data_IF_923974588843
#
_entry.id   IF_923974588843
#
_cell.length_a   1.000
_cell.length_b   1.000
_cell.length_c   1.000
_cell.angle_alpha   90.00
_cell.angle_beta   90.00
_cell.angle_gamma   90.00
#
_symmetry.space_group_name_H-M   'P 1'
#
loop_
_entity.id
_entity.type
_entity.pdbx_description
1 polymer ?
#
# COMPACT_ATOMS: atom_id res chain seq x y z
N UNK A 1 15.39 39.12 20.82
CA UNK A 1 16.26 37.99 21.42
C UNK A 1 15.61 37.68 22.52
N UNK A 2 15.31 36.24 23.03
CA UNK A 2 14.08 35.96 23.67
C UNK A 2 14.67 34.85 24.58
N UNK A 3 15.39 34.57 25.67
CA UNK A 3 15.82 33.81 26.10
C UNK A 3 15.53 32.68 26.61
N UNK A 4 15.78 31.87 26.63
CA UNK A 4 15.44 30.27 26.90
C UNK A 4 15.80 29.70 28.14
N UNK A 5 14.89 29.70 29.15
CA UNK A 5 14.81 28.79 30.58
C UNK A 5 15.57 27.51 30.34
N UNK A 6 17.07 27.70 31.21
CA UNK A 6 17.69 26.21 31.26
C UNK A 6 17.17 24.97 32.31
N UNK A 7 16.21 25.04 32.90
CA UNK A 7 14.96 24.24 33.80
C UNK A 7 14.24 23.64 33.38
N UNK A 8 13.71 24.08 31.52
CA UNK A 8 12.31 23.59 31.17
C UNK A 8 12.30 22.04 30.72
N UNK A 9 11.88 21.42 31.31
CA UNK A 9 11.63 20.26 31.33
C UNK A 9 11.16 19.79 29.23
N UNK A 10 11.14 20.39 28.60
CA UNK A 10 10.84 20.11 27.30
C UNK A 10 12.14 20.73 26.58
N UNK A 11 12.99 20.68 27.28
CA UNK A 11 14.41 21.51 26.53
C UNK A 11 15.04 19.86 26.07
N UNK A 12 14.93 18.88 26.39
CA UNK A 12 15.76 17.44 26.27
C UNK A 12 14.87 16.82 25.00
N UNK A 13 12.82 16.62 25.02
CA UNK A 13 12.47 16.45 24.05
C UNK A 13 12.75 17.18 22.52
N UNK A 14 13.54 18.76 22.59
CA UNK A 14 14.09 18.90 21.68
C UNK A 14 15.24 18.89 21.16
N UNK A 15 16.05 18.25 22.18
CA UNK A 15 17.51 17.81 21.63
C UNK A 15 17.42 16.48 21.25
N UNK A 16 16.49 15.68 21.33
CA UNK A 16 16.01 14.30 20.70
C UNK A 16 15.61 14.51 19.12
N UNK A 17 14.86 15.34 19.21
CA UNK A 17 13.93 15.58 18.05
C UNK A 17 14.88 16.86 17.10
N UNK A 18 16.20 17.24 17.50
CA UNK A 18 16.80 18.43 16.84
C UNK A 18 18.42 17.97 16.21
N UNK A 19 18.38 16.35 15.95
CA UNK A 19 19.77 16.47 15.71
C UNK A 19 19.56 15.77 13.84
N UNK A 20 19.66 16.48 13.23
CA UNK A 20 20.12 16.22 11.86
C UNK A 20 19.68 15.61 10.31
N UNK A 21 18.40 16.47 10.16
CA UNK A 21 18.33 16.03 9.01
C UNK A 21 18.33 17.90 8.22
N UNK A 22 19.76 18.01 7.05
CA UNK A 22 19.35 19.11 5.82
C UNK A 22 18.06 19.34 6.01
N UNK A 23 17.92 20.12 5.83
CA UNK A 23 16.61 21.43 5.44
C UNK A 23 16.29 21.94 3.68
N UNK A 24 17.32 21.11 2.89
CA UNK A 24 17.19 21.61 1.76
C UNK A 24 16.47 20.82 0.50
N UNK A 25 15.26 20.74 0.32
CA UNK A 25 14.71 19.91 -0.59
C UNK A 25 13.17 19.15 0.05
N UNK A 26 12.89 19.43 0.94
CA UNK A 26 11.47 18.11 1.68
C UNK A 26 10.37 19.36 0.95
N UNK A 27 9.92 18.94 -0.14
CA UNK A 27 8.78 19.37 -0.80
C UNK A 27 7.75 17.83 -1.78
N UNK A 28 7.61 17.05 -1.20
CA UNK A 28 6.50 15.86 -1.84
C UNK A 28 7.25 14.57 -1.46
N UNK A 29 7.58 13.83 -0.43
CA UNK A 29 8.15 12.79 -0.30
C UNK A 29 8.10 12.37 1.06
N UNK A 30 7.68 12.49 2.26
CA UNK A 30 8.28 12.22 3.56
C UNK A 30 7.16 11.89 4.12
N UNK A 31 6.02 11.05 3.82
CA UNK A 31 4.79 10.43 3.72
C UNK A 31 4.80 9.19 3.32
N UNK A 32 6.00 9.00 1.87
CA UNK A 32 6.25 7.48 1.37
C UNK A 32 7.30 6.74 1.81
N UNK A 33 8.56 7.41 2.61
CA UNK A 33 9.55 7.08 3.66
C UNK A 33 9.47 6.28 4.52
N UNK A 34 8.64 6.59 5.36
CA UNK A 34 8.32 5.92 6.89
C UNK A 34 7.64 4.53 6.84
N UNK A 35 6.75 4.51 5.77
CA UNK A 35 6.04 3.37 5.65
C UNK A 35 6.80 2.43 4.92
N UNK A 36 7.79 2.64 4.28
CA UNK A 36 8.80 2.00 3.57
C UNK A 36 10.09 1.35 4.48
N UNK A 37 9.85 1.63 5.55
CA UNK A 37 10.94 1.49 6.96
C UNK A 37 10.83 -0.38 7.21
N UNK A 38 9.65 -0.47 6.77
CA UNK A 38 9.33 -1.70 7.82
C UNK A 38 8.41 -3.16 7.35
N UNK A 39 8.73 -2.98 5.80
CA UNK A 39 8.30 -3.83 4.92
C UNK A 39 9.89 -4.67 4.66
N UNK A 40 9.11 -6.53 5.35
CA UNK A 40 9.93 -7.88 5.32
C UNK A 40 10.52 -7.68 3.84
N UNK A 41 11.59 -7.27 2.98
CA UNK A 41 12.48 -7.29 1.97
C UNK A 41 11.06 -7.57 0.71
N UNK A 42 9.78 -7.28 1.00
CA UNK A 42 8.65 -7.12 0.04
C UNK A 42 9.27 -6.15 -0.78
N UNK A 43 9.01 -6.79 -2.44
CA UNK A 43 8.83 -5.47 -3.71
C UNK A 43 7.40 -5.17 -3.54
N UNK A 44 7.30 -3.87 -3.55
CA UNK A 44 5.91 -3.69 -4.06
C UNK A 44 6.27 -2.11 -4.71
N UNK A 45 5.62 -2.06 -5.76
CA UNK A 45 5.73 -1.23 -6.74
C UNK A 45 4.40 -0.95 -6.92
N UNK A 46 4.14 0.29 -7.69
CA UNK A 46 2.74 1.29 -8.11
C UNK A 46 2.41 2.87 -8.48
N UNK A 47 1.52 3.20 -8.72
CA UNK A 47 0.96 4.60 -8.92
C UNK A 47 -0.11 4.73 -8.34
N UNK A 48 -0.57 5.72 -8.00
CA UNK A 48 -1.90 6.65 -7.41
C UNK A 48 -2.23 5.69 -5.76
N UNK A 49 -3.42 6.20 -5.32
CA UNK A 49 -3.60 5.59 -4.02
C UNK A 49 -4.08 4.14 -3.95
N UNK A 50 -3.71 3.43 -3.73
CA UNK A 50 -4.20 2.08 -3.40
C UNK A 50 -3.73 1.27 -2.43
N UNK A 51 -3.89 1.31 -1.06
CA UNK A 51 -3.35 0.98 -0.14
C UNK A 51 -3.67 -0.57 0.16
N UNK A 52 -3.10 -1.03 0.30
CA UNK A 52 -3.07 -3.07 0.32
C UNK A 52 -2.45 -3.54 1.38
N UNK A 53 -3.58 -4.55 2.36
CA UNK A 53 -3.02 -5.24 3.06
C UNK A 53 -2.36 -6.74 2.94
N UNK A 54 -1.47 -7.71 2.86
CA UNK A 54 -0.58 -8.70 2.63
C UNK A 54 -0.41 -9.45 3.41
N UNK A 55 -1.39 -10.71 3.59
CA UNK A 55 -1.62 -11.41 4.77
C UNK A 55 -0.57 -13.12 4.30
N UNK A 56 0.17 -13.61 4.73
CA UNK A 56 0.59 -14.81 4.32
C UNK A 56 0.16 -16.07 5.24
N UNK A 57 -0.38 -17.38 5.13
CA UNK A 57 -0.93 -18.50 5.42
C UNK A 57 -0.01 -19.37 5.05
N UNK A 58 0.35 -20.43 5.68
CA UNK A 58 0.38 -21.93 5.51
C UNK A 58 0.19 -22.05 3.85
N UNK A 59 -0.85 -22.22 3.05
CA UNK A 59 -1.49 -22.40 2.08
C UNK A 59 -1.89 -21.40 1.46
N UNK A 60 -1.99 -20.04 1.56
CA UNK A 60 -2.53 -18.82 0.39
C UNK A 60 -2.14 -18.24 1.13
N UNK A 61 -1.83 -17.21 0.14
CA UNK A 61 -1.43 -15.94 0.25
C UNK A 61 -2.85 -14.75 0.18
N UNK A 62 -3.41 -13.70 0.76
CA UNK A 62 -4.56 -13.20 0.52
C UNK A 62 -3.63 -11.60 0.24
N UNK A 63 -4.55 -10.94 -0.55
CA UNK A 63 -4.17 -9.73 -0.59
C UNK A 63 -5.52 -8.70 -0.65
N UNK A 64 -5.38 -7.70 0.18
CA UNK A 64 -6.47 -6.91 0.31
C UNK A 64 -6.33 -5.67 -0.40
N UNK A 65 -7.02 -4.79 -1.23
CA UNK A 65 -7.12 -3.43 -1.26
C UNK A 65 -8.10 -2.50 -1.61
N UNK A 66 -8.19 -1.52 -1.00
CA UNK A 66 -8.90 -0.57 -0.53
C UNK A 66 -8.63 0.12 -2.06
N UNK A 67 -9.89 0.28 -2.89
CA UNK A 67 -10.17 0.72 -3.90
C UNK A 67 -11.53 1.16 -4.08
N UNK A 68 -12.15 2.58 -3.31
CA UNK A 68 -13.21 3.05 -3.02
C UNK A 68 -13.64 3.78 -4.47
N UNK A 69 -14.94 3.84 -5.19
CA UNK A 69 -15.77 4.57 -5.90
C UNK A 69 -14.99 4.22 -7.90
N UNK A 70 -14.44 2.95 -7.63
CA UNK A 70 -14.28 1.95 -8.88
C UNK A 70 -15.37 0.95 -8.83
N UNK A 71 -15.76 0.94 -10.48
CA UNK A 71 -16.65 -0.12 -10.96
C UNK A 71 -15.80 -1.31 -11.02
N UNK A 72 -16.51 -2.67 -10.89
CA UNK A 72 -15.70 -3.97 -10.65
C UNK A 72 -15.27 -4.44 -11.76
N UNK A 73 -15.95 -3.96 -13.18
CA UNK A 73 -15.69 -4.09 -14.26
C UNK A 73 -14.36 -3.22 -14.90
N UNK A 74 -13.86 -1.96 -14.16
CA UNK A 74 -12.83 -1.01 -14.51
C UNK A 74 -11.43 -1.85 -13.58
N UNK A 75 -11.56 -3.27 -12.56
CA UNK A 75 -10.61 -3.84 -12.01
C UNK A 75 -10.22 -4.71 -12.56
N UNK A 76 -8.63 -4.66 -13.30
CA UNK A 76 -8.16 -5.80 -13.68
C UNK A 76 -6.86 -6.84 -12.87
N UNK A 77 -6.95 -7.96 -12.88
CA UNK A 77 -6.02 -8.73 -11.62
C UNK A 77 -5.23 -9.33 -12.71
N UNK A 78 -4.12 -9.75 -12.82
CA UNK A 78 -3.25 -10.76 -13.26
C UNK A 78 -2.30 -11.13 -12.28
N UNK A 79 -1.65 -12.73 -12.40
CA UNK A 79 -0.99 -13.35 -11.18
C UNK A 79 -0.28 -14.13 -11.85
N UNK A 80 1.23 -14.32 -11.79
CA UNK A 80 2.21 -15.18 -12.29
C UNK A 80 3.00 -15.38 -11.50
N UNK A 81 3.37 -16.41 -11.42
CA UNK A 81 4.56 -17.39 -10.59
C UNK A 81 4.14 -16.66 -9.34
N UNK A 82 5.08 -15.54 -8.78
CA UNK A 82 5.68 -14.71 -7.73
C UNK A 82 5.03 -13.43 -7.54
N UNK A 83 4.05 -13.10 -9.11
CA UNK A 83 3.98 -11.78 -9.34
C UNK A 83 2.29 -11.68 -9.54
N UNK A 84 1.75 -10.43 -8.70
CA UNK A 84 0.15 -10.41 -8.46
C UNK A 84 0.48 -8.95 -9.12
N UNK A 85 -0.34 -7.96 -9.93
CA UNK A 85 -0.82 -7.07 -10.56
C UNK A 85 -2.13 -6.81 -10.38
N UNK A 86 -2.73 -5.54 -9.56
CA UNK A 86 -3.79 -5.09 -9.50
C UNK A 86 -3.68 -3.41 -10.30
N UNK A 87 -4.59 -3.65 -11.41
CA UNK A 87 -5.06 -2.25 -11.92
C UNK A 87 -6.39 -1.88 -11.68
N UNK A 88 -6.59 -0.46 -11.63
CA UNK A 88 -7.67 0.12 -11.48
C UNK A 88 -8.18 0.89 -12.28
N UNK A 89 -9.11 1.86 -12.74
CA UNK A 89 -9.40 3.25 -13.19
C UNK A 89 -10.74 3.47 -12.48
N UNK A 90 -10.24 5.08 -11.86
CA UNK A 90 -11.75 5.60 -11.41
C UNK A 90 -11.95 6.76 -12.44
N UNK A 91 -13.16 7.06 -12.95
CA UNK A 91 -13.82 8.22 -13.15
C UNK A 91 -13.57 9.36 -12.60
N UNK A 92 -13.43 10.11 -13.07
CA UNK A 92 -13.58 11.53 -12.95
C UNK A 92 -14.52 12.25 -12.30
N UNK A 93 -14.40 12.81 -11.06
CA UNK A 93 -15.53 13.23 -10.25
C UNK A 93 -16.63 14.54 -11.08
N UNK A 94 -17.87 13.74 -11.56
CA UNK A 94 -18.51 15.07 -12.23
C UNK A 94 -19.02 16.01 -11.42
N UNK A 95 -18.62 17.39 -11.72
CA UNK A 95 -19.16 18.29 -11.31
C UNK A 95 -19.74 18.66 -12.44
N UNK A 96 -21.13 19.92 -11.98
CA UNK A 96 -21.61 20.64 -12.82
C UNK A 96 -20.64 22.01 -13.36
N UNK A 97 -20.97 22.66 -14.37
CA UNK A 97 -20.40 23.80 -15.02
C UNK A 97 -20.36 25.05 -14.06
N UNK A 98 -21.81 24.71 -13.33
CA UNK A 98 -22.24 25.96 -12.43
C UNK A 98 -21.48 25.67 -11.04
N UNK A 99 -21.02 24.74 -10.73
CA UNK A 99 -20.23 23.74 -9.49
C UNK A 99 -18.32 24.49 -9.29
N UNK A 100 -17.73 24.34 -8.64
CA UNK A 100 -16.76 24.74 -8.07
C UNK A 100 -16.14 23.94 -6.92
N UNK A 101 -15.10 22.86 -7.00
CA UNK A 101 -14.66 22.36 -5.74
C UNK A 101 -13.51 23.14 -5.23
N UNK A 102 -14.46 23.58 -3.57
CA UNK A 102 -13.68 24.72 -3.14
C UNK A 102 -12.43 23.35 -2.06
N UNK A 103 -12.94 22.14 -1.90
CA UNK A 103 -11.73 21.73 -0.95
C UNK A 103 -12.23 19.85 -1.98
N UNK A 104 -10.55 19.53 -1.69
CA UNK A 104 -10.74 18.08 -1.47
C UNK A 104 -9.87 17.31 -1.28
N UNK A 105 -9.66 15.97 -0.58
CA UNK A 105 -8.81 15.14 0.11
C UNK A 105 -8.49 14.06 -1.09
N UNK A 106 -9.80 13.60 -2.24
CA UNK A 106 -9.62 12.79 -3.07
C UNK A 106 -8.76 12.52 -3.88
N UNK A 107 -8.12 11.71 -4.19
CA UNK A 107 -6.93 11.51 -4.71
C UNK A 107 -7.68 11.67 -6.52
N UNK A 108 -7.42 12.54 -6.96
CA UNK A 108 -7.52 12.38 -8.70
C UNK A 108 -7.16 11.64 -9.68
N UNK A 109 -6.23 10.79 -9.77
CA UNK A 109 -5.83 9.54 -10.15
C UNK A 109 -7.06 8.47 -10.80
N UNK A 110 -6.75 8.92 -12.28
CA UNK A 110 -7.75 8.29 -13.13
C UNK A 110 -7.57 6.55 -13.10
N UNK A 111 -5.75 6.34 -12.80
CA UNK A 111 -5.66 4.72 -12.89
C UNK A 111 -4.69 4.73 -11.99
N UNK A 112 -4.96 3.74 -10.83
CA UNK A 112 -4.00 3.31 -10.08
C UNK A 112 -3.87 1.85 -10.23
N UNK A 113 -2.17 1.73 -9.66
CA UNK A 113 -2.04 0.02 -9.85
C UNK A 113 -1.17 -0.29 -8.48
N UNK A 114 -1.20 -1.35 -8.38
CA UNK A 114 0.22 -1.86 -7.44
C UNK A 114 0.66 -3.22 -8.43
N UNK A 115 1.85 -3.33 -7.98
CA UNK A 115 3.25 -4.72 -8.58
C UNK A 115 3.40 -4.91 -7.54
N UNK A 116 2.99 -6.48 -6.94
CA UNK A 116 3.47 -7.33 -5.66
C UNK A 116 4.38 -8.12 -6.07
N UNK A 117 5.70 -7.88 -4.94
CA UNK A 117 6.15 -9.95 -5.08
C UNK A 117 6.10 -10.31 -3.92
N UNK A 118 5.23 -11.77 -4.32
CA UNK A 118 4.92 -12.08 -3.45
C UNK A 118 5.56 -13.15 -2.64
N UNK A 119 5.78 -13.28 -1.35
CA UNK A 119 6.73 -14.38 -0.83
C UNK A 119 6.74 -15.63 -1.24
N UNK A 120 5.94 -16.29 -1.69
CA UNK A 120 6.09 -17.67 -2.80
C UNK A 120 5.02 -17.71 -3.88
N UNK A 121 5.41 -18.44 -4.69
CA UNK A 121 4.84 -18.38 -5.95
C UNK A 121 3.11 -19.16 -5.85
N UNK A 122 2.48 -18.73 -6.77
CA UNK A 122 1.11 -19.18 -6.74
C UNK A 122 0.43 -20.08 -7.97
N UNK A 123 -0.93 -20.39 -7.34
CA UNK A 123 -1.60 -21.24 -8.52
C UNK A 123 -2.77 -20.38 -9.37
N UNK A 124 -2.15 -19.79 -10.31
CA UNK A 124 -3.20 -18.74 -11.00
C UNK A 124 -4.39 -18.84 -11.16
N UNK A 125 -4.84 -20.45 -12.01
CA UNK A 125 -5.84 -21.07 -12.31
C UNK A 125 -6.89 -21.45 -11.25
N UNK A 126 -6.24 -21.32 -10.30
CA UNK A 126 -7.08 -21.66 -8.50
C UNK A 126 -7.22 -20.64 -7.86
N UNK A 127 -6.89 -19.26 -8.22
CA UNK A 127 -7.15 -17.75 -7.71
C UNK A 127 -8.33 -17.31 -7.61
N UNK A 128 -8.72 -17.10 -6.78
CA UNK A 128 -10.17 -15.75 -6.29
C UNK A 128 -10.05 -14.53 -5.74
N UNK A 129 -11.15 -13.94 -6.59
CA UNK A 129 -11.37 -12.56 -5.90
C UNK A 129 -12.57 -11.65 -5.88
N UNK A 130 -12.59 -11.45 -4.63
CA UNK A 130 -14.13 -11.07 -4.47
C UNK A 130 -14.08 -9.03 -4.14
N UNK A 131 -14.94 -8.21 -4.86
CA UNK A 131 -14.85 -6.74 -4.38
C UNK A 131 -16.18 -6.62 -3.64
N UNK A 132 -16.44 -6.39 -2.70
CA UNK A 132 -17.24 -5.72 -2.38
C UNK A 132 -17.16 -4.15 -1.04
N UNK A 133 -18.19 -2.97 -1.07
CA UNK A 133 -17.81 -2.05 -0.48
C UNK A 133 -16.34 -1.40 -0.55
N UNK A 134 -16.21 -1.09 -1.84
CA UNK A 134 -14.91 -0.66 -2.50
C UNK A 134 -13.15 -1.20 -2.13
N UNK A 135 -13.63 -2.48 -1.50
CA UNK A 135 -12.66 -3.86 -1.43
C UNK A 135 -12.55 -4.82 -1.70
N UNK A 136 -11.56 -5.24 -2.37
CA UNK A 136 -11.00 -6.18 -3.50
C UNK A 136 -10.00 -6.81 -2.47
N UNK A 137 -10.50 -8.20 -2.47
CA UNK A 137 -9.76 -9.28 -1.68
C UNK A 137 -9.41 -10.43 -2.56
N UNK A 138 -8.05 -10.81 -2.58
CA UNK A 138 -7.43 -11.70 -3.48
C UNK A 138 -7.37 -12.80 -2.77
N UNK A 139 -6.98 -13.78 -2.90
CA UNK A 139 -6.83 -15.10 -2.36
C UNK A 139 -6.38 -16.18 -3.70
N UNK A 140 -4.78 -15.94 -3.20
CA UNK A 140 -4.04 -17.03 -4.25
C UNK A 140 -3.53 -18.04 -3.30
N UNK A 141 -3.34 -19.25 -3.80
CA UNK A 141 -3.57 -20.56 -3.24
C UNK A 141 -2.04 -20.51 -3.57
N UNK A 142 -1.18 -20.88 -2.70
CA UNK A 142 0.66 -21.43 -3.32
C UNK A 142 0.63 -22.26 -4.25
N UNK A 143 1.72 -22.55 -4.70
CA UNK A 143 1.71 -23.55 -5.37
C UNK A 143 2.41 -25.29 -4.32
N UNK A 144 2.51 -25.84 -5.31
CA UNK A 144 3.10 -27.01 -3.96
C UNK A 144 4.42 -26.83 -3.39
N UNK A 145 5.26 -26.39 -4.45
CA UNK A 145 6.63 -26.60 -4.21
C UNK A 145 6.69 -25.49 -2.99
N UNK A 146 6.07 -24.21 -2.89
CA UNK A 146 6.33 -23.65 -1.99
C UNK A 146 5.76 -23.51 -0.74
N UNK A 147 4.77 -24.87 -0.38
CA UNK A 147 4.22 -24.98 0.61
C UNK A 147 5.39 -25.38 2.05
N UNK A 148 5.38 -25.04 2.89
CA UNK A 148 6.48 -25.29 3.79
C UNK A 148 5.99 -26.91 4.80
N UNK A 149 7.10 -27.42 4.58
CA UNK A 149 6.93 -29.14 4.81
C UNK A 149 8.09 -29.00 6.46
N UNK A 150 7.36 -29.59 7.40
CA UNK A 150 7.71 -30.15 8.48
C UNK A 150 9.24 -31.04 8.62
N UNK A 151 10.23 -30.84 9.39
CA UNK A 151 11.23 -31.54 9.08
C UNK A 151 11.21 -31.46 10.93
N UNK A 152 11.08 -32.99 11.15
CA UNK A 152 11.39 -33.68 12.67
C UNK A 152 12.43 -33.79 13.19
N UNK A 153 12.57 -33.65 14.04
CA UNK A 153 13.86 -34.20 14.88
C UNK A 153 14.25 -35.44 15.67
N UNK A 154 15.47 -36.06 15.45
CA UNK A 154 15.86 -37.49 15.33
C UNK A 154 16.19 -37.31 16.76
#
# INVERSE_FOLDING_TARGET
MFGRDPKDPFSEIFKVFGMGVPMDGLGGSMGKSMFQMNSMGLEISGKGFMPITLIEGDETIKVIALVPGINKDDIVINAIGETLELRAKRAPMAIMESEKIIYSEVPEDEEVYKTIKLPAPVKEGNSSAKFENGMLIVTLPKSEKAKRTGIDIE
#
